data_IF_756339014317
#
_entry.id   IF_756339014317
#
_cell.length_a   1.000
_cell.length_b   1.000
_cell.length_c   1.000
_cell.angle_alpha   90.00
_cell.angle_beta   90.00
_cell.angle_gamma   90.00
#
_symmetry.space_group_name_H-M   'P 1'
#
loop_
_entity.id
_entity.type
_entity.pdbx_description
1 polymer ?
#
# COMPACT_ATOMS: atom_id res chain seq x y z
N UNK A 1 1.90 -24.71 -0.56
CA UNK A 1 1.18 -24.00 -1.38
C UNK A 1 1.33 -22.93 -0.48
N UNK A 2 1.64 -21.42 -1.13
CA UNK A 2 1.38 -20.19 -0.34
C UNK A 2 0.35 -19.95 -0.74
N UNK A 3 0.07 -19.13 0.60
CA UNK A 3 -1.45 -18.72 1.44
C UNK A 3 -1.40 -17.47 0.90
N UNK A 4 -1.30 -16.87 -0.04
CA UNK A 4 -1.06 -15.60 -0.39
C UNK A 4 -2.98 -15.14 -0.94
N UNK A 5 -2.86 -13.92 0.18
CA UNK A 5 -4.09 -13.23 -0.21
C UNK A 5 -4.17 -11.68 -0.49
N UNK A 6 -4.54 -11.08 -1.16
CA UNK A 6 -5.05 -10.01 -1.51
C UNK A 6 -6.22 -9.28 -0.58
N UNK A 7 -5.62 -7.97 0.10
CA UNK A 7 -6.98 -6.93 1.03
C UNK A 7 -7.23 -6.10 0.23
N UNK A 8 -8.35 -5.16 -0.23
CA UNK A 8 -8.55 -3.85 -0.43
C UNK A 8 -8.70 -3.22 0.79
N UNK A 9 -8.47 -1.92 1.00
CA UNK A 9 -9.08 -1.48 2.17
C UNK A 9 -9.37 0.20 2.00
N UNK A 10 -10.30 0.90 2.29
CA UNK A 10 -10.14 2.01 2.11
C UNK A 10 -8.96 3.16 3.07
N UNK A 11 -8.97 4.17 2.33
CA UNK A 11 -7.68 5.25 3.03
C UNK A 11 -7.94 5.28 4.77
N UNK A 12 -9.29 5.18 4.87
CA UNK A 12 -10.13 5.66 6.03
C UNK A 12 -9.71 4.97 7.13
N UNK A 13 -8.90 3.43 7.27
CA UNK A 13 -8.60 2.55 8.04
C UNK A 13 -7.34 2.51 7.97
N UNK A 14 -6.88 3.21 7.24
CA UNK A 14 -5.40 3.33 7.45
C UNK A 14 -4.68 4.33 8.50
N UNK A 15 -5.70 5.27 9.50
CA UNK A 15 -5.47 5.86 10.24
C UNK A 15 -5.91 5.62 11.47
N UNK A 16 -4.72 6.02 12.65
CA UNK A 16 -4.93 5.49 14.16
C UNK A 16 -4.54 4.04 14.27
N UNK A 17 -4.94 3.69 15.56
CA UNK A 17 -4.26 1.80 15.67
C UNK A 17 -4.83 0.89 15.15
N UNK A 18 -5.57 1.26 13.41
CA UNK A 18 -5.44 0.26 12.46
C UNK A 18 -4.04 -0.33 11.51
N UNK A 19 -3.13 0.69 11.71
CA UNK A 19 -2.31 0.15 11.50
C UNK A 19 -1.91 -1.37 11.93
N UNK A 20 -2.24 -1.51 13.29
CA UNK A 20 -1.60 -2.82 14.52
C UNK A 20 -2.35 -4.06 13.89
N UNK A 21 -3.58 -3.85 12.91
CA UNK A 21 -4.28 -4.62 12.41
C UNK A 21 -3.49 -4.87 10.57
N UNK A 22 -2.89 -3.79 10.05
CA UNK A 22 -2.60 -4.28 8.45
C UNK A 22 -1.18 -5.20 8.96
N UNK A 23 -0.44 -5.21 10.33
CA UNK A 23 0.82 -5.57 10.17
C UNK A 23 -0.03 -7.26 10.42
N UNK A 24 -0.49 -7.04 11.32
CA UNK A 24 -1.28 -8.54 11.43
C UNK A 24 -1.72 -9.54 10.47
N UNK A 25 -2.36 -8.67 9.20
CA UNK A 25 -2.76 -8.98 7.90
C UNK A 25 -1.38 -9.21 7.09
N UNK A 26 -0.54 -8.54 7.24
CA UNK A 26 1.12 -8.57 6.21
C UNK A 26 1.65 -10.07 6.89
N UNK A 27 1.92 -10.20 8.42
CA UNK A 27 2.51 -11.04 8.94
C UNK A 27 1.75 -12.90 8.75
N UNK A 28 0.56 -12.83 7.68
CA UNK A 28 -0.30 -13.67 7.58
C UNK A 28 -0.28 -13.48 5.53
N UNK A 29 1.42 -13.58 4.81
CA UNK A 29 1.51 -13.49 4.01
C UNK A 29 -0.02 -13.04 2.82
N UNK A 30 -0.41 -11.97 3.45
CA UNK A 30 -1.11 -10.59 2.85
C UNK A 30 -0.79 -9.45 2.16
N UNK A 31 -1.20 -9.53 0.81
CA UNK A 31 -0.64 -7.95 0.39
C UNK A 31 -1.95 -7.35 0.44
N UNK A 32 -2.35 -5.70 0.78
CA UNK A 32 -2.68 -5.29 0.79
C UNK A 32 -2.33 -3.92 -0.21
N UNK A 33 -4.07 -3.62 -0.35
CA UNK A 33 -4.10 -2.27 -1.95
C UNK A 33 -5.17 -1.11 -0.93
N UNK A 34 -4.38 -0.21 -1.28
CA UNK A 34 -4.63 0.66 -0.19
C UNK A 34 -5.45 1.87 -1.27
N UNK A 35 -6.80 2.28 -1.72
CA UNK A 35 -7.80 3.16 -2.62
C UNK A 35 -6.98 4.15 -2.72
N UNK A 36 -6.48 4.87 -2.32
CA UNK A 36 -5.28 6.42 -2.10
C UNK A 36 -3.72 5.77 -1.98
N UNK A 37 -3.24 7.17 -2.53
CA UNK A 37 -1.45 7.33 -1.84
C UNK A 37 -1.29 8.07 -0.77
N UNK A 38 -0.66 7.08 0.24
CA UNK A 38 0.03 7.44 1.83
C UNK A 38 0.54 8.75 1.80
N UNK A 39 0.15 9.41 2.70
CA UNK A 39 0.66 10.80 3.03
C UNK A 39 2.23 10.13 3.30
N UNK A 40 2.97 10.93 2.82
CA UNK A 40 4.95 10.50 3.46
C UNK A 40 4.81 10.57 5.20
N UNK A 41 3.84 11.07 5.90
CA UNK A 41 4.17 10.99 7.60
C UNK A 41 3.01 9.68 7.91
N UNK A 42 2.05 9.04 6.95
CA UNK A 42 1.59 7.50 7.39
C UNK A 42 2.31 6.58 6.72
N UNK A 43 3.14 7.10 5.43
CA UNK A 43 3.96 5.62 5.41
C UNK A 43 5.02 5.41 6.46
N UNK A 44 5.85 6.61 6.74
CA UNK A 44 6.83 6.22 7.61
C UNK A 44 6.51 5.89 9.20
N UNK A 45 4.94 6.14 9.84
CA UNK A 45 4.71 5.81 10.71
C UNK A 45 4.26 4.52 10.40
N UNK A 46 4.04 3.60 9.35
CA UNK A 46 3.64 2.37 9.35
C UNK A 46 5.05 1.32 8.74
N UNK A 47 5.95 2.40 8.54
CA UNK A 47 7.56 1.38 8.57
C UNK A 47 8.13 1.19 9.93
N UNK A 48 7.95 3.00 10.59
CA UNK A 48 8.34 2.74 12.07
C UNK A 48 7.83 1.49 12.80
N UNK A 49 6.34 1.62 12.69
CA UNK A 49 5.26 0.04 13.58
C UNK A 49 5.64 -1.37 12.45
N UNK A 50 6.11 -1.36 11.57
CA UNK A 50 6.41 -2.48 10.70
C UNK A 50 8.06 -2.20 11.45
N UNK A 51 9.19 -1.78 11.55
CA UNK A 51 10.20 -2.07 12.31
C UNK A 51 10.22 -2.86 13.23
N UNK A 52 9.23 -2.50 14.40
CA UNK A 52 9.02 -2.91 15.67
C UNK A 52 8.53 -4.16 15.92
N UNK A 53 8.08 -4.74 14.67
CA UNK A 53 7.25 -5.89 14.45
C UNK A 53 8.27 -7.14 13.50
N UNK A 54 9.25 -6.85 13.49
CA UNK A 54 10.62 -7.43 12.55
C UNK A 54 10.62 -8.64 13.44
N UNK A 55 10.96 -9.67 12.93
CA UNK A 55 11.28 -10.98 13.85
C UNK A 55 11.79 -12.06 12.76
N UNK A 56 12.33 -12.97 13.27
CA UNK A 56 13.25 -14.44 12.13
C UNK A 56 11.97 -14.71 10.98
N UNK A 57 10.63 -14.72 11.27
CA UNK A 57 9.46 -14.42 11.07
C UNK A 57 8.86 -14.02 9.66
N UNK A 58 9.18 -12.40 9.90
CA UNK A 58 8.39 -11.12 9.18
C UNK A 58 9.76 -10.48 9.62
N UNK A 59 10.28 -10.73 8.07
CA UNK A 59 11.61 -9.65 7.39
C UNK A 59 10.67 -8.20 7.39
N UNK A 60 10.01 -7.91 7.55
CA UNK A 60 9.43 -6.46 7.14
C UNK A 60 8.43 -6.52 5.82
N UNK A 61 8.42 -5.40 5.52
CA UNK A 61 7.12 -4.92 4.36
C UNK A 61 7.88 -4.36 3.04
N UNK A 62 7.53 -4.77 1.81
CA UNK A 62 7.67 -3.45 0.89
C UNK A 62 6.82 -2.78 0.30
N UNK A 63 7.01 -1.50 -0.08
CA UNK A 63 5.99 -0.53 -0.07
C UNK A 63 5.96 0.13 -1.75
N UNK A 64 4.59 0.73 -1.79
CA UNK A 64 5.24 1.48 -3.64
C UNK A 64 3.57 1.93 -3.37
N UNK A 65 3.63 3.43 -3.86
CA UNK A 65 2.55 4.11 -3.81
C UNK A 65 2.38 4.51 -5.41
N UNK A 66 1.37 4.08 -6.08
CA UNK A 66 1.46 4.75 -7.40
C UNK A 66 0.57 5.52 -7.42
N UNK A 67 0.72 7.02 -8.38
CA UNK A 67 0.32 8.39 -8.23
C UNK A 67 -0.65 7.83 -9.59
N UNK A 68 -1.87 8.18 -9.65
CA UNK A 68 -2.52 8.73 -10.89
C UNK A 68 -1.91 9.93 -11.49
N UNK A 69 -0.89 10.30 -12.01
CA UNK A 69 -0.46 11.54 -12.55
C UNK A 69 -1.91 11.68 -13.64
N UNK A 70 -2.61 12.94 -14.00
CA UNK A 70 -2.97 13.54 -14.65
C UNK A 70 -1.93 13.46 -15.82
N UNK A 71 -2.73 13.18 -17.09
CA UNK A 71 -1.76 13.44 -18.51
C UNK A 71 -1.19 14.97 -18.32
N UNK A 72 -0.02 15.14 -18.96
CA UNK A 72 0.90 16.01 -18.53
C UNK A 72 0.45 17.32 -18.85
N UNK A 73 0.13 18.31 -18.25
CA UNK A 73 0.98 19.98 -18.69
C UNK A 73 -0.64 21.00 -18.49
N UNK A 74 -1.65 20.61 -18.46
CA UNK A 74 -2.58 21.84 -18.12
C UNK A 74 -2.70 22.02 -16.74
N UNK A 75 -3.01 23.37 -16.58
CA UNK A 75 -2.87 23.80 -15.28
C UNK A 75 -4.38 23.18 -14.35
N UNK A 76 -5.13 22.69 -15.35
CA UNK A 76 -6.62 22.20 -15.06
C UNK A 76 -6.40 21.11 -13.94
N UNK A 77 -5.37 20.16 -14.44
CA UNK A 77 -5.53 19.30 -13.48
C UNK A 77 -4.94 19.41 -12.04
N UNK A 78 -4.00 19.94 -11.76
CA UNK A 78 -3.79 20.28 -10.71
C UNK A 78 -4.50 20.97 -9.78
N UNK A 79 -5.40 21.88 -10.42
CA UNK A 79 -7.07 22.20 -9.61
C UNK A 79 -7.96 20.80 -9.57
N UNK A 80 -8.09 20.01 -10.41
CA UNK A 80 -8.51 18.87 -10.30
C UNK A 80 -8.07 18.01 -9.33
N UNK A 81 -7.03 17.96 -9.16
CA UNK A 81 -6.48 16.67 -7.86
C UNK A 81 -6.44 17.91 -6.54
N UNK A 82 -6.50 19.25 -6.40
CA UNK A 82 -6.42 19.85 -5.15
C UNK A 82 -8.14 19.73 -4.44
N UNK A 83 -8.88 20.30 -5.72
CA UNK A 83 -10.22 19.74 -5.10
C UNK A 83 -10.72 18.25 -4.99
N UNK A 84 -10.10 17.22 -5.43
CA UNK A 84 -9.87 16.02 -5.04
C UNK A 84 -9.88 15.79 -3.53
N UNK A 85 -8.36 16.59 -3.32
CA UNK A 85 -7.72 16.37 -2.06
C UNK A 85 -8.81 17.09 -1.20
N UNK A 86 -9.31 18.38 -1.18
CA UNK A 86 -10.29 19.33 -0.39
C UNK A 86 -11.47 18.40 0.07
N UNK A 87 -12.14 17.78 -1.54
CA UNK A 87 -13.32 17.00 -0.91
C UNK A 87 -13.33 15.43 -0.28
N UNK A 88 -12.33 14.83 -0.70
CA UNK A 88 -12.22 13.71 0.09
C UNK A 88 -11.10 13.65 0.87
N UNK A 89 -10.26 14.30 1.10
CA UNK A 89 -9.63 14.05 2.26
C UNK A 89 -8.38 13.18 1.72
N UNK A 90 -8.08 12.61 0.47
CA UNK A 90 -7.16 11.72 -0.24
C UNK A 90 -6.63 11.92 -1.10
N UNK A 91 -5.11 11.39 -1.27
CA UNK A 91 -4.33 11.70 -2.66
C UNK A 91 -5.20 10.63 -3.54
N UNK A 92 -5.12 11.32 -4.91
CA UNK A 92 -5.18 10.05 -5.85
C UNK A 92 -3.72 9.42 -6.40
N UNK A 93 -4.56 8.02 -6.86
CA UNK A 93 -3.76 7.10 -6.53
C UNK A 93 -4.16 5.70 -5.46
N UNK A 94 -2.77 4.91 -5.32
CA UNK A 94 -2.90 3.28 -4.67
C UNK A 94 -1.79 3.44 -4.04
N UNK A 95 -2.01 2.48 -3.27
CA UNK A 95 -0.46 2.33 -2.26
C UNK A 95 -0.50 0.63 -2.06
N UNK A 96 0.09 0.05 -2.54
CA UNK A 96 0.28 -1.22 -2.37
C UNK A 96 1.41 -1.76 -1.40
N UNK A 97 0.99 -2.43 -0.26
CA UNK A 97 1.99 -3.18 0.27
C UNK A 97 2.18 -4.82 0.65
N UNK A 98 3.11 -5.18 1.02
CA UNK A 98 2.94 -6.77 1.14
C UNK A 98 4.44 -7.08 1.98
N UNK A 99 4.33 -8.26 2.36
CA UNK A 99 5.29 -8.85 3.03
C UNK A 99 6.29 -8.95 2.06
N UNK A 100 8.08 -8.62 2.76
CA UNK A 100 9.24 -8.79 1.93
C UNK A 100 9.44 -9.61 1.35
N UNK A 101 9.14 -10.87 1.86
CA UNK A 101 9.53 -12.33 1.61
C UNK A 101 8.65 -12.99 0.43
N UNK A 102 7.33 -12.02 0.56
CA UNK A 102 6.46 -13.00 -0.66
C UNK A 102 6.79 -12.06 -1.69
N UNK A 103 6.95 -10.84 -1.63
CA UNK A 103 7.50 -9.65 -2.75
C UNK A 103 8.61 -10.38 -3.59
N UNK A 104 9.22 -9.91 -3.14
CA UNK A 104 10.66 -10.87 -3.59
C UNK A 104 10.79 -11.97 -3.97
N UNK A 105 10.03 -12.87 -3.49
CA UNK A 105 9.04 -14.38 -4.47
C UNK A 105 8.68 -13.96 -5.62
N UNK A 106 7.67 -13.09 -5.69
CA UNK A 106 6.92 -12.79 -6.74
C UNK A 106 7.68 -12.02 -7.76
N UNK A 107 8.89 -11.27 -7.56
CA UNK A 107 9.71 -10.19 -8.36
C UNK A 107 10.77 -11.66 -8.95
N UNK A 108 11.40 -12.38 -8.30
CA UNK A 108 11.84 -13.53 -8.62
C UNK A 108 11.28 -14.96 -9.81
N UNK A 109 9.72 -14.88 -9.45
CA UNK A 109 9.29 -15.48 -10.61
C UNK A 109 8.06 -14.86 -10.83
N UNK A 110 7.95 -14.21 -11.34
CA UNK A 110 6.62 -13.35 -11.56
C UNK A 110 5.30 -14.35 -11.84
N UNK A 111 5.25 -15.91 -12.28
CA UNK A 111 4.48 -17.18 -12.19
C UNK A 111 3.76 -17.17 -10.89
N UNK A 112 3.75 -16.35 -10.05
CA UNK A 112 3.33 -16.53 -8.81
C UNK A 112 2.64 -15.53 -8.43
N UNK A 113 2.32 -14.90 -8.62
CA UNK A 113 1.42 -13.92 -9.32
C UNK A 113 0.69 -13.80 -10.76
N UNK A 114 -0.46 -14.33 -11.19
CA UNK A 114 -0.78 -13.94 -12.52
C UNK A 114 -2.32 -13.35 -12.47
N UNK A 115 -2.47 -11.97 -13.07
CA UNK A 115 -3.89 -11.48 -13.32
C UNK A 115 -4.34 -11.67 -14.79
N UNK A 116 -4.80 -12.99 -14.90
CA UNK A 116 -5.45 -13.23 -16.22
C UNK A 116 -7.04 -12.00 -16.43
N UNK A 117 -6.78 -11.34 -17.41
CA UNK A 117 -8.10 -10.57 -17.90
C UNK A 117 -8.84 -11.19 -18.74
#
# INVERSE_FOLDING_TARGET
MINLKIKFIPYEKTTGDNFGKLIKDLKKDTIILIDAKLSPAHEAELIKITMEHISEKFAGIELSSIEVMPEKGSASSKIRDFLFQITTGKKRGMTVIGPARIIRKIEKNPQELLVYV
#
